data_IF_185454836859
#
_entry.id   IF_185454836859
#
_cell.length_a   1.000
_cell.length_b   1.000
_cell.length_c   1.000
_cell.angle_alpha   90.00
_cell.angle_beta   90.00
_cell.angle_gamma   90.00
#
_symmetry.space_group_name_H-M   'P 1'
#
loop_
_entity.id
_entity.type
_entity.pdbx_description
1 polymer ?
#
# COMPACT_ATOMS: atom_id res chain seq x y z
N UNK A 1 -4.49 28.06 -20.79
CA UNK A 1 -6.11 27.93 -20.18
C UNK A 1 -5.94 29.45 -19.30
N UNK A 2 -6.71 29.71 -19.35
CA UNK A 2 -7.31 31.08 -18.69
C UNK A 2 -7.62 30.81 -16.97
N UNK A 3 -7.01 31.65 -15.36
CA UNK A 3 -7.79 31.09 -14.52
C UNK A 3 -8.88 30.66 -14.03
N UNK A 4 -9.71 31.86 -14.67
CA UNK A 4 -11.07 31.27 -14.71
C UNK A 4 -11.33 30.10 -15.18
N UNK A 5 -11.41 29.76 -16.31
CA UNK A 5 -11.22 28.30 -17.01
C UNK A 5 -10.60 27.47 -16.59
N UNK A 6 -9.51 27.54 -15.31
CA UNK A 6 -8.85 26.21 -15.05
C UNK A 6 -9.85 25.66 -14.00
N UNK A 7 -10.55 26.93 -13.18
CA UNK A 7 -11.77 27.24 -11.99
C UNK A 7 -12.57 26.25 -11.91
N UNK A 8 -13.11 26.75 -13.34
CA UNK A 8 -14.94 26.46 -13.73
C UNK A 8 -14.47 24.94 -14.36
N UNK A 9 -13.22 24.50 -15.16
CA UNK A 9 -12.99 23.13 -15.77
C UNK A 9 -12.92 22.13 -14.72
N UNK A 10 -11.95 22.82 -12.98
CA UNK A 10 -11.79 21.94 -11.94
C UNK A 10 -12.98 21.39 -11.37
N UNK A 11 -13.64 22.76 -11.52
CA UNK A 11 -15.17 22.40 -10.65
C UNK A 11 -15.99 21.21 -11.35
N UNK A 12 -16.34 21.62 -13.07
CA UNK A 12 -16.91 20.38 -13.51
C UNK A 12 -16.37 19.32 -13.36
N UNK A 13 -14.79 18.86 -13.18
CA UNK A 13 -14.53 17.73 -12.83
C UNK A 13 -14.79 16.85 -11.60
N UNK A 14 -14.45 18.12 -10.54
CA UNK A 14 -15.12 17.76 -9.01
C UNK A 14 -16.40 17.59 -8.85
N UNK A 15 -17.40 17.90 -9.75
CA UNK A 15 -18.92 18.08 -9.58
C UNK A 15 -19.27 16.45 -10.18
N UNK A 16 -18.89 16.12 -10.91
CA UNK A 16 -18.35 14.43 -11.74
C UNK A 16 -17.50 13.55 -10.56
N UNK A 17 -17.23 13.92 -9.89
CA UNK A 17 -16.05 12.75 -9.03
C UNK A 17 -16.54 12.00 -8.58
N UNK A 18 -16.19 10.72 -8.50
CA UNK A 18 -17.26 9.55 -8.31
C UNK A 18 -15.75 8.29 -7.47
N UNK A 19 -16.29 7.11 -7.56
CA UNK A 19 -15.37 6.30 -6.95
C UNK A 19 -14.30 5.37 -8.11
N UNK A 20 -14.23 6.19 -9.29
CA UNK A 20 -13.70 4.84 -10.53
C UNK A 20 -12.12 6.00 -10.32
N UNK A 21 -11.23 4.53 -10.60
CA UNK A 21 -9.45 5.16 -10.93
C UNK A 21 -9.74 6.60 -11.62
N UNK A 22 -10.58 6.26 -12.44
CA UNK A 22 -10.09 7.23 -13.99
C UNK A 22 -10.53 8.43 -13.54
N UNK A 23 -11.72 8.60 -12.92
CA UNK A 23 -12.33 9.51 -11.93
C UNK A 23 -11.78 10.08 -11.38
N UNK A 24 -10.99 9.85 -10.68
CA UNK A 24 -10.25 10.65 -9.53
C UNK A 24 -8.72 10.97 -10.10
N UNK A 25 -8.53 10.19 -11.01
CA UNK A 25 -6.96 10.44 -11.66
C UNK A 25 -7.38 11.78 -12.91
N UNK A 26 -8.59 11.56 -13.34
CA UNK A 26 -8.09 13.09 -14.11
C UNK A 26 -8.17 14.34 -13.32
N UNK A 27 -8.65 14.05 -12.22
CA UNK A 27 -8.87 15.69 -11.26
C UNK A 27 -7.39 15.58 -10.18
N UNK A 28 -6.61 14.94 -9.80
CA UNK A 28 -5.29 14.85 -9.26
C UNK A 28 -4.26 15.11 -10.32
N UNK A 29 -4.09 14.59 -11.84
CA UNK A 29 -3.49 15.18 -12.68
C UNK A 29 -4.05 16.52 -13.07
N UNK A 30 -5.05 16.90 -13.72
CA UNK A 30 -5.31 18.49 -13.53
C UNK A 30 -4.63 18.94 -12.27
N UNK A 31 -4.89 18.90 -11.07
CA UNK A 31 -4.87 19.73 -9.80
C UNK A 31 -3.05 19.64 -10.12
N UNK A 32 -2.45 18.79 -10.01
CA UNK A 32 -0.90 19.24 -9.88
C UNK A 32 -0.26 20.31 -11.45
N UNK A 33 -1.15 19.36 -12.48
CA UNK A 33 -0.59 20.19 -13.50
C UNK A 33 -1.11 21.32 -13.67
N UNK A 34 -1.78 22.32 -12.93
CA UNK A 34 -2.11 23.57 -12.85
C UNK A 34 -1.34 24.32 -11.29
N UNK A 35 -1.09 23.15 -10.24
CA UNK A 35 -0.31 23.91 -8.85
C UNK A 35 0.68 25.06 -8.87
N UNK A 36 1.29 25.08 -9.80
CA UNK A 36 2.45 26.54 -9.68
C UNK A 36 1.86 27.90 -10.33
N UNK A 37 0.34 27.37 -10.81
CA UNK A 37 -0.04 28.83 -11.11
C UNK A 37 -1.52 29.27 -10.20
N UNK A 38 -1.81 28.01 -9.58
CA UNK A 38 -3.34 28.47 -9.18
C UNK A 38 -3.69 27.39 -8.01
N UNK A 39 -2.56 26.67 -6.89
CA UNK A 39 -3.31 25.47 -6.24
C UNK A 39 -3.88 25.88 -5.22
N UNK A 40 -3.76 27.40 -5.09
CA UNK A 40 -4.48 27.85 -3.40
C UNK A 40 -6.01 27.84 -4.21
N UNK A 41 -6.40 28.57 -5.15
CA UNK A 41 -7.65 28.68 -5.88
C UNK A 41 -8.07 27.46 -6.06
N UNK A 42 -7.31 26.55 -6.40
CA UNK A 42 -7.81 24.75 -6.63
C UNK A 42 -8.56 24.58 -5.59
N UNK A 43 -7.69 24.18 -4.12
CA UNK A 43 -7.34 23.89 -3.06
C UNK A 43 -9.29 24.64 -2.67
N UNK A 44 -8.88 25.63 -2.26
CA UNK A 44 -10.62 26.46 -2.05
C UNK A 44 -11.32 25.85 -2.86
N UNK A 45 -11.57 25.57 -4.27
CA UNK A 45 -12.55 24.89 -4.43
C UNK A 45 -12.89 23.55 -4.13
N UNK A 46 -11.97 22.80 -3.94
CA UNK A 46 -11.66 21.40 -2.98
C UNK A 46 -12.70 21.33 -1.49
N UNK A 47 -12.18 22.29 -1.03
CA UNK A 47 -12.97 22.52 -0.11
C UNK A 47 -14.43 23.27 0.10
N UNK A 48 -14.61 24.26 -0.59
CA UNK A 48 -16.08 24.20 -1.16
C UNK A 48 -16.86 23.18 -1.47
N UNK A 49 -16.45 22.88 -2.53
CA UNK A 49 -17.06 21.23 -2.95
C UNK A 49 -17.22 20.84 -2.05
N UNK A 50 -16.65 20.05 -1.07
CA UNK A 50 -16.83 19.74 -0.07
C UNK A 50 -17.80 19.63 1.12
N UNK A 51 -17.88 21.23 1.77
CA UNK A 51 -18.72 21.98 2.12
C UNK A 51 -20.17 21.88 1.90
N UNK A 52 -20.42 22.04 0.24
CA UNK A 52 -21.59 21.55 -0.35
C UNK A 52 -22.16 20.50 -0.87
N UNK A 53 -21.58 19.46 -0.83
CA UNK A 53 -21.53 18.31 -1.49
C UNK A 53 -22.29 17.72 -0.82
N UNK A 54 -22.77 16.12 -1.08
CA UNK A 54 -23.45 15.22 -0.21
C UNK A 54 -22.31 13.96 0.45
N UNK A 55 -22.82 13.73 1.40
CA UNK A 55 -21.74 12.57 2.00
C UNK A 55 -20.92 11.92 1.52
N UNK A 56 -21.95 11.21 0.04
CA UNK A 56 -21.27 10.29 -0.68
C UNK A 56 -19.95 11.37 -1.36
N UNK A 57 -20.29 12.54 -1.81
CA UNK A 57 -19.32 13.49 -2.63
C UNK A 57 -18.57 13.51 -1.66
N UNK A 58 -18.35 13.88 -0.43
CA UNK A 58 -17.39 14.25 0.43
C UNK A 58 -16.60 13.45 0.74
N UNK A 59 -16.62 11.98 0.94
CA UNK A 59 -16.05 10.90 1.24
C UNK A 59 -15.45 10.65 -0.23
N UNK A 60 -15.78 10.99 -1.62
CA UNK A 60 -15.29 10.88 -2.83
C UNK A 60 -13.97 12.14 -2.57
N UNK A 61 -14.15 12.77 -2.20
CA UNK A 61 -13.39 14.14 -2.44
C UNK A 61 -11.89 13.28 -1.36
N UNK A 62 -12.46 12.75 -0.11
CA UNK A 62 -11.28 12.11 0.75
C UNK A 62 -10.39 11.42 0.19
N UNK A 63 -11.25 10.61 -0.56
CA UNK A 63 -10.96 9.17 -1.78
C UNK A 63 -9.35 10.06 -2.80
N UNK A 64 -10.04 11.19 -3.37
CA UNK A 64 -9.56 12.08 -4.62
C UNK A 64 -8.35 12.63 -3.58
N UNK A 65 -8.26 13.03 -2.26
CA UNK A 65 -7.15 13.92 -1.59
C UNK A 65 -6.29 12.48 -1.40
N UNK A 66 -6.42 11.29 -0.81
CA UNK A 66 -5.58 10.26 -0.58
C UNK A 66 -4.77 10.06 -1.99
N UNK A 67 -5.13 10.13 -2.63
CA UNK A 67 -4.37 10.09 -4.50
C UNK A 67 -3.63 11.17 -4.69
N UNK A 68 -4.11 12.32 -4.05
CA UNK A 68 -3.49 13.61 -4.26
C UNK A 68 -2.37 13.84 -4.20
N UNK A 69 -2.56 13.60 -2.86
CA UNK A 69 -1.32 13.66 -1.81
C UNK A 69 0.19 12.78 -2.35
N UNK A 70 -0.30 11.32 -2.53
CA UNK A 70 0.42 10.08 -3.14
C UNK A 70 1.03 10.68 -4.45
N UNK A 71 0.36 11.21 -5.18
CA UNK A 71 1.31 12.35 -6.66
C UNK A 71 1.76 13.76 -6.04
N UNK A 72 1.39 14.55 -5.21
CA UNK A 72 2.04 15.46 -4.92
C UNK A 72 3.58 15.34 -4.38
N UNK A 73 3.68 13.81 -3.82
CA UNK A 73 4.38 13.89 -2.90
C UNK A 73 5.82 12.59 -3.86
N UNK A 74 5.33 12.05 -4.78
CA UNK A 74 5.50 11.37 -6.07
C UNK A 74 6.45 13.16 -7.07
N UNK A 75 5.82 13.56 -7.12
CA UNK A 75 5.73 14.32 -7.99
C UNK A 75 7.35 15.76 -7.39
N UNK A 76 7.05 15.86 -6.09
CA UNK A 76 8.27 17.07 -5.32
C UNK A 76 9.49 15.73 -5.66
N UNK A 77 9.77 14.71 -5.07
CA UNK A 77 10.69 13.72 -4.85
C UNK A 77 11.32 13.65 -6.65
N UNK A 78 10.51 14.27 -7.47
CA UNK A 78 10.89 14.05 -8.85
C UNK A 78 11.68 15.08 -9.31
N UNK A 79 11.59 16.17 -8.29
CA UNK A 79 12.31 17.40 -8.58
C UNK A 79 13.62 17.56 -8.44
N UNK A 80 13.86 17.01 -7.62
CA UNK A 80 15.26 17.46 -7.18
C UNK A 80 15.43 18.32 -6.17
N UNK A 81 15.95 18.01 -4.89
CA UNK A 81 16.16 18.96 -3.74
C UNK A 81 17.21 20.27 -3.97
N UNK A 82 17.46 19.95 -5.37
CA UNK A 82 18.13 21.62 -5.47
C UNK A 82 18.05 22.79 -5.86
N UNK A 83 16.57 23.23 -5.56
CA UNK A 83 16.19 25.15 -5.90
C UNK A 83 15.69 24.99 -4.93
N UNK A 84 16.50 26.09 -3.58
CA UNK A 84 15.86 26.71 -2.87
C UNK A 84 14.81 27.79 -2.41
N UNK A 85 14.41 27.35 -1.08
CA UNK A 85 13.54 27.18 -0.24
C UNK A 85 12.11 28.48 -0.04
N UNK A 86 11.60 28.69 -1.97
CA UNK A 86 10.63 28.80 -2.18
C UNK A 86 9.41 27.87 -2.94
N UNK A 87 9.71 26.83 -2.31
CA UNK A 87 8.91 25.27 -3.04
C UNK A 87 7.57 25.87 -3.12
N UNK A 88 6.14 25.77 -3.64
CA UNK A 88 5.43 26.13 -3.29
C UNK A 88 4.00 25.21 -2.66
N UNK A 89 3.51 25.54 -1.55
CA UNK A 89 2.99 24.68 -0.24
C UNK A 89 2.17 24.00 -0.93
N UNK A 90 2.56 22.74 -1.00
CA UNK A 90 2.23 21.10 -1.76
C UNK A 90 0.58 21.29 -1.41
N UNK A 91 -0.21 20.65 -2.03
CA UNK A 91 -1.65 20.05 -1.13
C UNK A 91 -1.33 19.04 -0.02
N UNK A 92 0.08 18.36 -0.01
CA UNK A 92 0.14 17.58 1.25
C UNK A 92 0.18 19.28 2.43
N UNK A 93 0.46 19.82 2.65
CA UNK A 93 0.45 21.19 3.45
C UNK A 93 -0.53 21.80 3.68
N UNK A 94 -1.73 21.64 2.36
CA UNK A 94 -2.90 22.40 2.60
C UNK A 94 -3.93 21.04 3.45
N UNK A 95 -3.70 19.73 3.52
CA UNK A 95 -4.49 19.03 3.47
C UNK A 95 -4.26 18.99 5.43
N UNK A 96 -2.95 18.74 5.65
CA UNK A 96 -2.33 18.79 6.63
C UNK A 96 -2.54 20.04 7.66
N UNK A 97 -3.25 21.28 7.12
CA UNK A 97 -3.80 22.70 7.40
C UNK A 97 -5.03 22.60 8.03
N UNK A 98 -5.77 22.26 7.37
CA UNK A 98 -7.68 21.90 7.27
C UNK A 98 -7.77 20.33 7.36
N UNK A 99 -6.96 19.29 7.93
CA UNK A 99 -6.97 18.70 7.82
C UNK A 99 -8.57 17.58 9.08
N UNK A 100 -8.40 18.70 10.13
CA UNK A 100 -9.46 18.52 11.05
C UNK A 100 -10.94 19.00 10.62
N UNK A 101 -10.98 20.04 9.67
CA UNK A 101 -12.21 21.02 8.81
C UNK A 101 -12.21 19.89 7.95
N UNK A 102 -11.54 19.20 7.19
CA UNK A 102 -12.27 18.11 5.72
C UNK A 102 -12.44 16.96 7.13
N UNK A 103 -12.06 16.41 7.50
CA UNK A 103 -12.83 14.87 8.63
C UNK A 103 -14.11 15.13 9.32
N UNK A 104 -14.38 16.52 10.10
CA UNK A 104 -15.68 17.40 10.71
C UNK A 104 -16.81 17.40 9.02
N UNK A 105 -16.55 17.47 7.92
CA UNK A 105 -16.84 17.81 6.88
C UNK A 105 -17.72 16.25 6.51
N UNK A 106 -16.03 15.07 6.31
CA UNK A 106 -16.98 14.14 5.82
C UNK A 106 -17.35 12.94 6.93
N UNK A 107 -17.16 13.47 7.84
CA UNK A 107 -17.98 12.69 9.13
C UNK A 107 -18.39 13.87 9.95
N UNK A 108 -19.23 13.88 9.70
CA UNK A 108 -20.53 15.17 10.50
C UNK A 108 -21.12 14.56 11.68
N UNK A 109 -21.44 15.68 12.69
CA UNK A 109 -21.49 15.28 14.26
C UNK A 109 -23.48 14.82 14.14
N UNK A 110 -23.37 14.20 13.14
CA UNK A 110 -25.21 13.55 12.97
C UNK A 110 -24.52 12.15 12.96
N UNK A 111 -25.95 11.36 13.17
CA UNK A 111 -26.00 9.70 12.75
C UNK A 111 -25.37 9.47 11.96
N UNK A 112 -26.05 10.01 10.15
CA UNK A 112 -25.43 10.12 9.21
C UNK A 112 -23.71 10.02 9.21
N UNK A 113 -22.99 10.74 9.91
CA UNK A 113 -21.46 10.64 9.58
C UNK A 113 -20.82 9.36 9.62
N UNK A 114 -21.83 8.43 10.38
CA UNK A 114 -21.55 7.19 11.13
C UNK A 114 -21.03 6.25 9.65
N UNK A 115 -21.59 6.33 8.59
CA UNK A 115 -21.40 6.21 7.16
C UNK A 115 -20.33 5.87 6.68
N UNK A 116 -19.99 7.22 7.15
CA UNK A 116 -17.75 7.05 6.49
C UNK A 116 -16.74 7.06 7.47
N UNK A 117 -17.25 6.90 8.35
CA UNK A 117 -16.21 6.64 9.78
C UNK A 117 -15.26 5.38 9.54
N UNK A 118 -15.96 4.44 9.42
CA UNK A 118 -14.96 3.84 9.05
C UNK A 118 -13.83 3.82 8.15
N UNK A 119 -14.38 4.06 6.72
CA UNK A 119 -13.52 4.52 5.34
C UNK A 119 -12.48 5.82 6.07
N UNK A 120 -13.15 6.91 6.77
CA UNK A 120 -12.10 7.80 6.92
C UNK A 120 -10.93 7.47 7.94
N UNK A 121 -11.43 6.55 8.71
CA UNK A 121 -10.25 6.19 9.96
C UNK A 121 -9.12 5.08 8.92
N UNK A 122 -9.54 4.65 7.61
CA UNK A 122 -8.99 3.99 7.26
C UNK A 122 -8.03 4.56 6.33
N UNK A 123 -8.37 5.52 6.07
CA UNK A 123 -7.37 6.79 5.02
C UNK A 123 -6.45 7.48 6.15
N UNK A 124 -7.15 7.77 7.08
CA UNK A 124 -5.79 8.58 8.49
C UNK A 124 -4.97 6.99 8.58
N UNK A 125 -5.20 5.89 8.61
CA UNK A 125 -4.28 5.26 9.05
C UNK A 125 -2.93 4.78 8.23
N UNK A 126 -3.76 4.93 7.01
CA UNK A 126 -3.19 4.56 5.88
C UNK A 126 -1.56 5.62 5.62
N UNK A 127 -2.20 7.10 6.11
CA UNK A 127 -1.65 7.98 5.90
C UNK A 127 -0.43 8.41 7.00
N UNK A 128 -1.06 7.71 8.02
CA UNK A 128 0.19 7.76 9.08
C UNK A 128 1.03 6.26 8.45
N UNK A 129 0.72 5.07 8.41
CA UNK A 129 1.88 4.55 8.30
C UNK A 129 2.69 4.27 6.74
N UNK A 130 2.59 5.65 6.12
CA UNK A 130 2.76 6.02 4.76
C UNK A 130 3.63 7.05 5.04
N UNK A 131 3.45 7.87 6.03
CA UNK A 131 3.84 9.19 6.38
C UNK A 131 3.88 10.61 5.33
N UNK A 132 2.36 10.16 5.58
CA UNK A 132 1.84 11.38 4.28
C UNK A 132 1.64 12.64 4.82
N UNK A 133 1.52 12.50 6.34
CA UNK A 133 1.35 13.65 7.27
C UNK A 133 2.29 13.24 8.43
N UNK A 134 2.38 13.98 9.46
CA UNK A 134 3.16 14.04 10.51
C UNK A 134 2.43 13.08 11.11
N UNK A 135 2.70 11.70 12.19
CA UNK A 135 2.10 10.93 13.28
C UNK A 135 1.31 11.30 13.78
N UNK A 136 1.95 12.62 14.80
CA UNK A 136 1.25 13.25 16.03
C UNK A 136 -0.02 13.81 15.42
N UNK A 137 0.20 14.57 14.12
CA UNK A 137 -1.59 15.54 13.51
C UNK A 137 -2.40 14.36 13.51
N UNK A 138 -2.06 13.05 12.86
CA UNK A 138 -2.86 12.62 12.67
C UNK A 138 -3.54 11.52 13.55
N UNK A 139 -2.49 11.11 14.78
CA UNK A 139 -2.79 10.92 16.06
C UNK A 139 -3.72 11.10 16.42
N UNK A 140 -3.83 12.91 16.93
CA UNK A 140 -4.58 13.90 17.38
C UNK A 140 -6.13 13.83 16.90
N UNK A 141 -6.17 13.68 15.19
CA UNK A 141 -7.31 13.45 14.65
C UNK A 141 -7.96 12.65 14.57
N UNK A 142 -7.28 11.17 14.85
CA UNK A 142 -7.83 10.56 15.04
C UNK A 142 -8.72 9.68 16.25
N UNK A 143 -8.00 10.36 17.68
CA UNK A 143 -8.41 10.67 19.21
C UNK A 143 -9.57 11.14 18.77
N UNK A 144 -9.90 12.57 18.33
CA UNK A 144 -10.89 13.44 18.14
C UNK A 144 -12.17 12.71 17.80
N UNK A 145 -11.71 12.06 16.51
CA UNK A 145 -12.91 10.98 15.65
C UNK A 145 -13.54 10.02 17.10
N UNK A 146 -12.49 9.31 17.49
CA UNK A 146 -12.69 8.22 18.09
C UNK A 146 -13.76 8.78 19.43
N UNK A 147 -13.43 9.97 20.29
CA UNK A 147 -14.21 10.53 21.28
C UNK A 147 -15.65 10.78 20.84
N UNK A 148 -15.64 11.76 19.40
CA UNK A 148 -17.10 11.37 18.99
C UNK A 148 -17.68 10.23 18.73
N UNK A 149 -17.15 9.41 18.09
CA UNK A 149 -17.82 8.16 17.50
C UNK A 149 -18.58 7.46 18.51
N UNK A 150 -17.73 7.52 19.64
CA UNK A 150 -18.68 6.95 20.97
C UNK A 150 -19.81 7.67 21.27
N UNK A 151 -19.66 8.99 21.07
CA UNK A 151 -21.03 10.03 21.72
C UNK A 151 -22.29 10.02 20.29
N UNK A 152 -21.68 9.53 18.76
CA UNK A 152 -22.86 9.19 17.69
C UNK A 152 -23.41 8.11 18.20
N UNK A 153 -22.62 7.19 19.04
CA UNK A 153 -23.20 5.87 18.85
C UNK A 153 -24.14 5.93 20.09
N UNK A 154 -23.89 6.15 21.17
CA UNK A 154 -24.52 6.99 22.90
C UNK A 154 -26.20 7.57 22.10
N UNK A 155 -25.81 8.62 21.22
CA UNK A 155 -26.85 9.14 20.64
C UNK A 155 -27.86 8.95 19.42
N UNK A 156 -27.47 7.47 18.60
CA UNK A 156 -27.98 7.18 18.07
C UNK A 156 -29.00 5.36 18.87
N UNK A 157 -28.10 4.84 19.71
CA UNK A 157 -29.13 4.39 20.94
C UNK A 157 -30.35 5.12 21.59
N UNK A 158 -29.89 6.10 21.82
CA UNK A 158 -30.89 7.23 22.80
C UNK A 158 -32.29 7.61 21.37
N UNK A 159 -31.64 8.24 20.40
CA UNK A 159 -32.63 8.46 19.61
C UNK A 159 -33.34 7.52 18.77
N UNK A 160 -35.19 6.96 19.48
CA UNK A 160 -35.76 6.72 18.57
C UNK A 160 -36.66 8.04 17.90
N UNK A 161 -36.33 8.15 16.77
CA UNK A 161 -37.53 8.85 15.86
C UNK A 161 -37.52 10.23 16.03
N UNK A 162 -36.20 11.13 15.45
CA UNK A 162 -35.90 12.09 14.60
C UNK A 162 -35.83 12.27 13.28
N UNK A 163 -36.64 12.45 12.47
CA UNK A 163 -36.07 12.73 11.23
C UNK A 163 -34.71 12.48 10.33
N UNK A 164 -34.37 11.61 10.27
CA UNK A 164 -33.14 11.74 9.47
C UNK A 164 -33.02 12.04 7.90
N UNK A 165 -32.26 12.71 7.38
CA UNK A 165 -32.47 12.87 6.33
C UNK A 165 -32.07 11.32 5.24
N UNK A 166 -34.02 11.13 5.47
CA UNK A 166 -34.35 9.64 4.27
C UNK A 166 -32.94 10.42 2.82
N UNK A 167 -31.53 9.29 2.77
CA UNK A 167 -31.67 9.57 1.19
C UNK A 167 -32.56 8.43 0.55
N UNK A 168 -31.90 9.36 -0.55
CA UNK A 168 -33.16 8.48 -1.74
C UNK A 168 -32.73 7.33 -2.36
N UNK A 169 -33.58 6.23 -2.83
CA UNK A 169 -32.59 4.95 -3.20
C UNK A 169 -31.76 5.19 -4.02
N UNK A 170 -31.93 5.84 -5.02
CA UNK A 170 -30.81 6.55 -6.21
C UNK A 170 -29.56 7.22 -5.76
N UNK A 171 -29.53 7.56 -4.42
CA UNK A 171 -28.47 7.68 -3.57
C UNK A 171 -28.28 6.61 -2.74
N UNK A 172 -28.74 6.16 -2.18
CA UNK A 172 -28.36 4.18 -1.35
C UNK A 172 -27.56 3.66 -2.76
N UNK A 173 -28.34 3.37 -3.54
CA UNK A 173 -27.84 2.60 -4.86
C UNK A 173 -26.66 3.15 -5.39
N UNK A 174 -26.36 4.37 -5.63
CA UNK A 174 -24.71 4.99 -5.73
C UNK A 174 -23.93 5.10 -5.07
N UNK A 175 -24.38 4.84 -3.98
CA UNK A 175 -23.22 4.94 -2.30
C UNK A 175 -22.85 3.51 -2.21
N UNK A 176 -23.51 2.37 -2.60
CA UNK A 176 -23.49 0.72 -2.83
C UNK A 176 -22.27 0.65 -3.94
N UNK A 177 -22.65 1.05 -4.93
CA UNK A 177 -21.68 1.08 -6.23
C UNK A 177 -20.67 1.65 -6.42
N UNK A 178 -20.54 2.72 -5.81
CA UNK A 178 -19.22 3.52 -5.43
C UNK A 178 -18.16 2.90 -3.98
N UNK A 179 -18.67 2.30 -3.21
CA UNK A 179 -18.30 1.41 -2.05
C UNK A 179 -17.56 0.34 -2.47
N UNK A 180 -18.67 -0.53 -3.46
CA UNK A 180 -18.00 -1.99 -4.35
C UNK A 180 -16.85 -1.40 -5.66
N UNK A 181 -16.92 0.35 -6.05
CA UNK A 181 -15.57 0.32 -6.94
C UNK A 181 -14.31 0.71 -5.88
N UNK A 182 -14.42 1.27 -4.56
CA UNK A 182 -13.41 1.67 -3.64
C UNK A 182 -12.88 0.19 -2.79
N UNK A 183 -13.51 -0.44 -2.49
CA UNK A 183 -13.12 -2.07 -2.36
C UNK A 183 -12.27 -2.77 -3.94
N UNK A 184 -13.30 -2.89 -4.62
CA UNK A 184 -12.25 -3.50 -5.94
C UNK A 184 -10.76 -2.69 -6.09
N UNK A 185 -11.00 -1.48 -6.23
CA UNK A 185 -9.29 -0.88 -5.88
C UNK A 185 -8.54 -1.04 -4.91
N UNK A 186 -9.00 -1.25 -3.39
CA UNK A 186 -8.36 -1.34 -2.37
C UNK A 186 -8.07 -2.79 -2.83
N UNK A 187 -8.80 -4.02 -3.05
CA UNK A 187 -7.68 -5.22 -3.89
C UNK A 187 -7.17 -4.99 -4.76
N UNK A 188 -7.07 -4.23 -5.81
CA UNK A 188 -6.48 -4.78 -6.94
C UNK A 188 -5.05 -3.87 -6.29
N UNK A 189 -4.82 -2.84 -5.52
CA UNK A 189 -3.47 -2.04 -5.16
C UNK A 189 -2.92 -3.12 -4.08
N UNK A 190 -3.36 -4.13 -3.23
CA UNK A 190 -3.06 -4.91 -2.04
C UNK A 190 -1.71 -5.94 -2.94
N UNK A 191 -2.02 -6.06 -4.16
CA UNK A 191 -1.00 -7.37 -4.30
C UNK A 191 0.42 -5.88 -5.24
N UNK A 192 0.09 -5.02 -4.95
CA UNK A 192 1.13 -4.31 -5.93
C UNK A 192 2.53 -4.08 -5.39
N UNK A 193 3.73 -4.97 -5.56
CA UNK A 193 5.07 -5.06 -4.82
C UNK A 193 5.53 -3.58 -4.85
N UNK A 194 6.27 -2.74 -3.94
CA UNK A 194 6.70 -1.32 -4.14
C UNK A 194 8.26 -1.78 -5.28
N UNK A 195 7.93 -1.15 -5.97
CA UNK A 195 9.14 -1.17 -7.10
C UNK A 195 10.56 -0.19 -6.67
N UNK A 196 11.29 -0.45 -5.73
CA UNK A 196 12.69 0.33 -5.20
C UNK A 196 12.86 1.58 -6.97
N UNK A 197 12.96 2.51 -5.97
CA UNK A 197 13.29 3.39 -7.02
C UNK A 197 14.81 3.99 -7.74
N UNK A 198 15.44 3.00 -7.50
CA UNK A 198 16.66 2.62 -7.80
C UNK A 198 17.17 0.94 -8.23
N UNK A 199 17.09 0.85 -9.15
CA UNK A 199 17.78 -0.23 -10.05
C UNK A 199 19.13 0.32 -10.73
N UNK A 200 20.03 0.40 -10.27
CA UNK A 200 21.58 0.54 -10.65
C UNK A 200 21.76 -0.67 -11.91
N UNK A 201 21.91 -0.29 -13.13
CA UNK A 201 22.00 -1.02 -14.44
C UNK A 201 22.41 -1.84 -14.30
N UNK A 202 22.78 -2.92 -12.83
CA UNK A 202 23.19 -4.02 -13.11
C UNK A 202 22.16 -5.35 -13.19
N UNK A 203 21.95 -5.25 -14.63
CA UNK A 203 21.04 -6.50 -14.44
C UNK A 203 21.43 -7.93 -14.45
N UNK A 204 20.60 -8.47 -13.23
CA UNK A 204 21.18 -10.26 -12.78
C UNK A 204 20.36 -10.32 -14.05
N UNK A 205 21.61 -11.30 -14.34
CA UNK A 205 21.39 -12.18 -15.65
C UNK A 205 20.64 -13.30 -14.88
N UNK A 206 19.65 -13.51 -15.14
CA UNK A 206 18.79 -15.10 -15.01
C UNK A 206 19.52 -16.15 -15.38
N UNK A 207 20.53 -16.86 -14.50
CA UNK A 207 21.09 -17.85 -14.63
C UNK A 207 20.09 -19.10 -15.50
N UNK A 208 19.63 -18.89 -16.40
CA UNK A 208 19.06 -20.47 -17.22
C UNK A 208 20.08 -21.66 -17.27
N UNK A 209 19.92 -21.94 -15.90
CA UNK A 209 21.14 -23.92 -15.90
C UNK A 209 20.26 -24.56 -16.87
N UNK A 210 20.74 -24.35 -18.25
CA UNK A 210 20.58 -25.70 -19.14
C UNK A 210 21.36 -26.92 -18.87
N UNK A 211 21.41 -27.49 -17.56
CA UNK A 211 22.70 -28.83 -17.68
C UNK A 211 23.16 -29.25 -19.59
N UNK A 212 24.20 -28.60 -19.89
CA UNK A 212 24.75 -29.58 -21.24
C UNK A 212 25.44 -30.16 -20.66
N UNK A 213 25.53 -32.13 -20.66
CA UNK A 213 26.44 -32.44 -20.69
C UNK A 213 27.45 -32.27 -21.09
N UNK A 214 28.52 -31.87 -20.80
CA UNK A 214 29.97 -32.20 -21.53
C UNK A 214 31.05 -32.98 -20.51
N UNK A 215 31.50 -34.66 -21.49
CA UNK A 215 32.18 -35.31 -20.59
C UNK A 215 33.31 -35.06 -21.16
N UNK A 216 34.03 -34.64 -19.98
CA UNK A 216 35.83 -34.70 -19.93
C UNK A 216 36.18 -35.28 -18.35
N UNK A 217 37.15 -36.36 -18.66
CA UNK A 217 37.93 -37.83 -17.63
C UNK A 217 38.99 -37.35 -16.68
N UNK A 218 38.58 -37.18 -15.86
CA UNK A 218 39.77 -38.00 -14.84
C UNK A 218 40.58 -36.90 -14.27
N UNK A 219 40.60 -36.80 -13.07
CA UNK A 219 41.15 -37.67 -11.91
C UNK A 219 40.69 -38.00 -11.03
N UNK A 220 40.37 -39.13 -10.07
CA UNK A 220 39.86 -39.46 -8.58
C UNK A 220 41.10 -40.02 -7.98
N UNK A 221 41.68 -39.59 -7.01
CA UNK A 221 41.92 -40.23 -5.84
C UNK A 221 42.83 -39.59 -4.25
N UNK A 222 41.84 -39.68 -3.01
CA UNK A 222 41.79 -39.54 -2.09
C UNK A 222 42.49 -39.76 -0.78
N UNK A 223 42.21 -39.00 0.45
CA UNK A 223 42.32 -39.52 1.75
C UNK A 223 42.38 -38.73 2.81
N UNK A 224 41.73 -38.56 3.71
CA UNK A 224 42.03 -37.86 5.23
C UNK A 224 42.29 -38.82 5.73
N UNK A 225 42.94 -39.63 7.02
CA UNK A 225 43.09 -37.63 8.26
C UNK A 225 44.33 -38.20 9.28
N UNK A 226 44.89 -37.08 9.37
CA UNK A 226 45.34 -37.11 10.71
C UNK A 226 46.12 -36.09 11.68
N UNK A 227 46.11 -35.35 12.49
CA UNK A 227 46.90 -34.13 13.41
C UNK A 227 47.80 -35.30 14.14
N UNK A 228 48.34 -34.72 14.99
CA UNK A 228 48.53 -33.01 15.98
C UNK A 228 50.11 -32.51 16.35
N UNK A 229 50.09 -31.42 16.70
CA UNK A 229 51.35 -30.99 18.19
C UNK A 229 51.83 -29.83 17.14
N UNK A 230 52.50 -28.74 17.90
CA UNK A 230 52.17 -27.92 19.38
C UNK A 230 52.27 -26.80 19.41
N UNK A 231 51.59 -25.71 20.25
CA UNK A 231 51.63 -24.53 21.09
C UNK A 231 52.79 -23.94 21.13
N UNK A 232 52.08 -22.68 21.02
CA UNK A 232 52.27 -21.75 22.43
C UNK A 232 51.19 -20.41 22.43
N UNK A 233 50.43 -20.35 23.80
CA UNK A 233 50.67 -19.75 24.94
C UNK A 233 49.98 -18.77 25.20
N UNK A 234 48.76 -18.54 26.04
CA UNK A 234 48.07 -17.32 26.33
C UNK A 234 47.54 -18.19 27.77
N UNK A 235 48.06 -17.21 28.99
CA UNK A 235 47.48 -17.49 30.72
C UNK A 235 45.95 -17.34 30.83
N UNK A 236 45.45 -17.98 31.39
CA UNK A 236 44.23 -18.31 31.65
C UNK A 236 43.53 -16.97 32.56
N UNK A 237 42.24 -16.74 32.34
CA UNK A 237 41.24 -17.02 33.62
C UNK A 237 39.61 -15.99 33.41
N UNK A 238 39.13 -17.03 32.57
CA UNK A 238 37.83 -17.26 33.74
C UNK A 238 36.84 -16.41 34.11
N UNK A 239 35.70 -15.97 32.85
CA UNK A 239 34.39 -15.15 33.58
C UNK A 239 33.50 -14.80 32.48
N UNK A 240 32.42 -16.09 32.35
CA UNK A 240 30.74 -15.76 32.26
C UNK A 240 30.60 -15.85 31.01
N UNK A 241 29.54 -16.18 30.48
CA UNK A 241 28.73 -15.84 29.35
C UNK A 241 27.82 -15.16 29.10
N UNK A 242 27.75 -14.27 27.80
CA UNK A 242 26.92 -13.62 27.06
C UNK A 242 26.69 -13.53 25.49
N UNK A 243 25.82 -13.75 25.36
CA UNK A 243 25.86 -13.83 24.01
C UNK A 243 26.10 -13.02 23.20
N UNK A 244 26.23 -12.89 21.98
CA UNK A 244 26.79 -11.93 21.02
C UNK A 244 25.77 -11.13 20.42
N UNK A 245 25.32 -10.26 21.30
CA UNK A 245 24.22 -8.78 20.76
C UNK A 245 24.92 -8.71 18.99
N UNK A 246 24.10 -9.08 18.43
CA UNK A 246 25.01 -8.51 16.72
C UNK A 246 23.54 -7.11 16.71
N UNK A 247 25.44 -6.30 17.06
CA UNK A 247 24.90 -5.09 15.99
C UNK A 247 25.20 -4.95 14.72
N UNK A 248 23.79 -4.99 14.25
CA UNK A 248 23.55 -4.62 12.83
C UNK A 248 23.78 -3.15 12.82
N UNK A 249 24.88 -2.73 12.30
CA UNK A 249 25.00 -1.53 11.71
C UNK A 249 23.91 -1.44 10.80
N UNK A 250 23.18 -0.70 9.94
CA UNK A 250 22.39 -0.45 9.47
C UNK A 250 22.61 0.18 8.50
N UNK A 251 23.74 -0.72 7.74
CA UNK A 251 24.01 0.10 6.01
C UNK A 251 22.63 -0.10 5.03
N UNK A 252 22.15 1.06 5.23
CA UNK A 252 20.42 0.86 4.82
C UNK A 252 20.91 1.77 3.12
N UNK A 253 21.77 0.24 2.13
CA UNK A 253 21.69 0.39 0.64
C UNK A 253 19.57 0.36 0.11
N UNK A 254 19.51 0.88 -0.71
CA UNK A 254 18.23 0.74 -1.46
C UNK A 254 17.89 -0.91 -1.43
N UNK A 255 17.04 -1.40 -0.37
CA UNK A 255 16.42 -2.45 -0.52
C UNK A 255 15.85 -3.26 -2.43
N UNK A 256 16.28 -3.89 -2.62
CA UNK A 256 16.91 -4.75 -3.81
C UNK A 256 14.90 -4.83 -3.89
N UNK A 257 14.15 -5.51 -4.62
CA UNK A 257 12.55 -5.33 -4.83
C UNK A 257 12.39 -6.82 -4.88
N UNK A 258 13.79 -7.79 -4.85
CA UNK A 258 13.95 -9.06 -4.61
C UNK A 258 13.92 -9.19 -3.22
N UNK A 259 14.21 -8.72 -2.17
CA UNK A 259 14.45 -8.60 -1.31
C UNK A 259 13.42 -8.01 -0.36
N UNK A 260 12.02 -7.39 -0.94
CA UNK A 260 11.25 -6.84 -0.41
C UNK A 260 10.38 -7.92 -0.48
N UNK A 261 10.07 -8.61 -1.71
CA UNK A 261 9.44 -9.73 -2.28
C UNK A 261 9.66 -10.72 -1.63
N UNK A 262 10.70 -11.30 -1.15
CA UNK A 262 11.43 -12.58 0.03
C UNK A 262 10.38 -12.03 1.23
N UNK A 263 10.68 -11.06 1.87
CA UNK A 263 10.13 -10.83 3.39
C UNK A 263 8.77 -10.42 3.15
N UNK A 264 8.20 -9.84 2.51
CA UNK A 264 6.76 -10.17 2.04
C UNK A 264 5.94 -11.63 2.59
N UNK A 265 6.76 -12.65 1.34
CA UNK A 265 6.55 -13.69 1.03
C UNK A 265 6.43 -14.50 2.43
N UNK A 266 8.05 -13.97 3.38
CA UNK A 266 8.40 -14.87 4.32
C UNK A 266 7.33 -14.18 5.67
N UNK A 267 6.78 -13.23 5.79
CA UNK A 267 5.76 -13.32 6.72
C UNK A 267 4.72 -13.29 7.05
N UNK A 268 4.29 -13.92 5.32
CA UNK A 268 2.48 -13.86 4.75
C UNK A 268 2.55 -15.42 4.95
N UNK A 269 3.79 -16.51 4.65
CA UNK A 269 3.84 -17.47 4.21
C UNK A 269 2.80 -19.00 5.75
N UNK A 270 1.80 -19.14 5.25
CA UNK A 270 0.67 -20.04 5.91
C UNK A 270 1.73 -21.45 6.13
N UNK A 271 1.17 -21.82 7.13
CA UNK A 271 1.46 -23.28 7.60
C UNK A 271 0.67 -24.06 6.46
N UNK A 272 1.71 -25.34 5.82
CA UNK A 272 1.04 -26.04 4.83
C UNK A 272 -0.35 -26.69 5.61
N UNK A 273 -1.31 -26.91 5.10
CA UNK A 273 -2.97 -27.49 4.87
C UNK A 273 -3.64 -28.30 3.91
N UNK A 274 -4.43 -28.70 3.73
CA UNK A 274 -5.20 -29.45 3.10
C UNK A 274 -5.11 -29.08 1.64
N UNK A 275 -5.56 -27.96 1.63
CA UNK A 275 -5.75 -27.45 0.23
C UNK A 275 -4.39 -27.43 -0.83
N UNK A 276 -2.97 -27.36 0.09
CA UNK A 276 -2.11 -27.22 -0.30
C UNK A 276 -2.13 -28.86 -0.90
N UNK A 277 -2.35 -29.91 0.12
CA UNK A 277 -1.83 -31.28 -0.18
C UNK A 277 -2.75 -31.35 -1.35
N UNK A 278 -4.07 -31.10 -1.82
CA UNK A 278 -4.69 -31.13 -2.59
C UNK A 278 -4.34 -30.76 -4.13
N UNK A 279 -3.88 -29.70 -4.21
CA UNK A 279 -2.85 -29.11 -5.30
C UNK A 279 -1.68 -29.58 -5.40
N UNK A 280 -0.88 -30.52 -4.97
CA UNK A 280 -0.05 -31.08 -5.51
C UNK A 280 -0.41 -32.51 -5.83
N UNK A 281 -1.33 -33.05 -5.17
CA UNK A 281 -1.85 -34.08 -6.25
C UNK A 281 -2.17 -34.05 -7.08
N UNK A 282 -3.38 -32.56 -7.39
CA UNK A 282 -3.96 -32.48 -9.18
C UNK A 282 -2.58 -32.34 -9.67
N UNK A 283 -1.59 -30.95 -9.28
CA UNK A 283 -0.64 -31.60 -9.80
C UNK A 283 0.53 -32.25 -10.79
N UNK A 284 0.86 -33.32 -9.45
CA UNK A 284 1.08 -35.22 -10.16
C UNK A 284 0.52 -35.33 -10.86
N UNK A 285 -1.02 -35.47 -10.47
CA UNK A 285 -1.82 -35.93 -11.90
C UNK A 285 -1.86 -35.27 -13.15
N UNK A 286 -1.67 -34.45 -13.03
CA UNK A 286 -1.66 -33.76 -14.36
C UNK A 286 -0.31 -33.68 -15.32
N UNK A 287 1.02 -34.14 -14.17
CA UNK A 287 2.34 -34.52 -14.65
C UNK A 287 2.58 -36.07 -15.13
N UNK A 288 2.64 -36.97 -14.46
CA UNK A 288 2.10 -38.10 -14.66
C UNK A 288 0.87 -38.92 -14.63
N UNK A 289 -0.14 -38.66 -15.50
CA UNK A 289 -1.39 -39.43 -15.94
C UNK A 289 -0.97 -40.85 -16.00
N UNK A 290 -2.32 -41.84 -15.21
CA UNK A 290 -2.09 -43.18 -14.67
C UNK A 290 -1.62 -43.98 -16.18
N UNK A 291 -2.50 -43.38 -17.76
CA UNK A 291 -2.01 -43.46 -18.51
C UNK A 291 -0.25 -44.22 -19.26
N UNK A 292 0.51 -43.75 -18.45
CA UNK A 292 1.92 -43.41 -18.77
C UNK A 292 2.28 -44.68 -18.28
N UNK A 293 1.96 -45.23 -17.09
CA UNK A 293 2.27 -46.52 -16.16
C UNK A 293 2.02 -47.72 -17.25
N UNK A 294 0.49 -47.72 -17.77
CA UNK A 294 0.32 -48.89 -18.62
C UNK A 294 1.21 -49.28 -19.59
N UNK A 295 2.42 -48.85 -20.00
CA UNK A 295 3.04 -49.28 -20.90
C UNK A 295 4.59 -49.44 -20.49
N UNK A 296 4.44 -50.00 -19.57
CA UNK A 296 5.77 -50.99 -19.50
C UNK A 296 5.51 -52.20 -19.54
N UNK A 297 5.98 -52.69 -20.83
CA UNK A 297 5.92 -54.01 -21.14
C UNK A 297 6.47 -54.97 -19.79
N UNK A 298 5.67 -56.09 -19.78
CA UNK A 298 6.40 -57.28 -19.13
C UNK A 298 7.62 -57.71 -19.93
N UNK A 299 8.66 -57.29 -19.84
CA UNK A 299 9.99 -58.31 -20.09
C UNK A 299 9.53 -59.60 -19.62
N UNK A 300 8.68 -60.59 -20.38
CA UNK A 300 8.98 -62.15 -20.11
C UNK A 300 10.23 -62.36 -20.18
N UNK A 301 11.02 -62.56 -19.60
CA UNK A 301 12.16 -63.18 -19.61
C UNK A 301 11.93 -64.97 -19.47
N UNK A 302 11.81 -65.49 -20.40
CA UNK A 302 12.23 -66.73 -20.68
C UNK A 302 13.29 -67.07 -21.70
#
# INVERSE_FOLDING_TARGET
>A
MDMFDIRMSFLNSLRRLNATQSSIQRVVGFAIKHFARCGEDLWDCVLEECQKGSLNMRINILYCLDSLCEASLHYQSSIGSGQLRSSPTSYVEYVSRDLDKIVQLVVPDNRDGLVNLASTRQILESWRAKRVLDSAVIEDVVKMLDGRSESLHEKAASEQSTASTEFTREEILRRFEEDRERHKLLRQKRWVLPIPSQIPSHQPRLATALLTSASASTNVSPASPASPAQTSQIPSHRGQQQHPQQSSMQTSGPELALDIEFENAWETTSDWNEDDEEAVREENALCFPEDFLGRTERMDVS
#
